data_IF_054256452149
#
_entry.id   IF_054256452149
#
_cell.length_a   1.000
_cell.length_b   1.000
_cell.length_c   1.000
_cell.angle_alpha   90.00
_cell.angle_beta   90.00
_cell.angle_gamma   90.00
#
_symmetry.space_group_name_H-M   'P 1'
#
loop_
_entity.id
_entity.type
_entity.pdbx_description
1 polymer ?
#
# COMPACT_ATOMS: atom_id res chain seq x y z
N UNK A 1 -4.99 -19.03 -5.67
CA UNK A 1 -5.24 -18.56 -6.70
C UNK A 1 -5.07 -17.09 -6.39
N UNK A 2 -3.57 -16.66 -7.04
CA UNK A 2 -3.36 -15.07 -6.96
C UNK A 2 -4.00 -14.94 -8.16
N UNK A 3 -5.32 -13.97 -8.30
CA UNK A 3 -5.69 -13.27 -9.14
C UNK A 3 -4.76 -12.11 -9.34
N UNK A 4 -3.66 -12.19 -11.02
CA UNK A 4 -2.95 -11.37 -11.70
C UNK A 4 -3.79 -10.29 -12.31
N UNK A 5 -4.17 -9.24 -11.83
CA UNK A 5 -5.06 -8.30 -12.47
C UNK A 5 -4.21 -8.13 -13.45
N UNK A 6 -4.69 -8.15 -14.59
CA UNK A 6 -3.18 -7.70 -15.90
C UNK A 6 -3.67 -6.08 -16.18
N UNK A 7 -2.82 -5.35 -15.81
CA UNK A 7 -2.47 -3.85 -15.42
C UNK A 7 -2.45 -3.40 -17.06
N UNK A 8 -3.33 -2.51 -17.68
CA UNK A 8 -3.39 -2.14 -18.81
C UNK A 8 -2.88 -0.44 -18.70
N UNK A 9 -2.01 -0.06 -19.91
CA UNK A 9 -1.28 1.27 -19.69
C UNK A 9 -2.29 2.06 -20.41
N UNK A 10 -3.33 2.95 -19.80
CA UNK A 10 -4.11 3.75 -20.19
C UNK A 10 -4.00 5.31 -20.41
N UNK A 11 -3.47 5.67 -19.14
CA UNK A 11 -3.35 6.99 -18.38
C UNK A 11 -1.95 6.62 -17.47
N UNK A 12 -1.48 8.06 -16.98
CA UNK A 12 -0.57 8.12 -16.38
C UNK A 12 -0.78 7.58 -14.78
N UNK A 13 -2.06 7.65 -14.66
CA UNK A 13 -2.47 6.71 -13.12
C UNK A 13 -1.54 5.32 -13.43
N UNK A 14 -1.98 4.75 -14.64
CA UNK A 14 -1.60 3.50 -14.40
C UNK A 14 -0.26 2.73 -14.67
N UNK A 15 0.61 4.32 -14.88
CA UNK A 15 2.09 3.85 -14.76
C UNK A 15 3.35 3.01 -14.07
N UNK A 16 2.71 3.72 -12.41
CA UNK A 16 3.75 3.23 -11.71
C UNK A 16 3.31 1.71 -11.55
N UNK A 17 1.80 0.99 -11.08
CA UNK A 17 1.71 -0.65 -10.96
C UNK A 17 1.83 -1.15 -12.47
N UNK A 18 2.01 -0.70 -13.36
CA UNK A 18 2.06 -1.11 -14.64
C UNK A 18 3.59 -1.40 -15.10
N UNK A 19 4.02 -0.12 -15.07
CA UNK A 19 5.95 -0.37 -15.04
C UNK A 19 6.84 -0.99 -13.29
N UNK A 20 5.98 -1.47 -12.74
CA UNK A 20 6.55 -2.27 -11.34
C UNK A 20 5.97 -3.76 -11.73
N UNK A 21 5.21 -3.89 -12.74
CA UNK A 21 5.01 -5.26 -13.49
C UNK A 21 5.53 -5.69 -14.12
N UNK A 22 5.94 -5.15 -15.45
CA UNK A 22 6.64 -5.22 -16.34
C UNK A 22 8.48 -5.03 -15.87
N UNK A 23 8.50 -4.50 -15.04
CA UNK A 23 10.13 -4.80 -14.32
C UNK A 23 10.26 -6.09 -13.74
N UNK A 24 9.19 -6.30 -12.78
CA UNK A 24 9.03 -7.97 -12.01
C UNK A 24 8.84 -8.67 -13.20
N UNK A 25 8.12 -8.80 -14.48
CA UNK A 25 8.59 -9.50 -15.56
C UNK A 25 9.64 -9.98 -16.37
N UNK A 26 10.55 -9.02 -16.45
CA UNK A 26 12.12 -8.76 -17.52
C UNK A 26 12.57 -9.33 -16.02
N UNK A 27 12.54 -9.30 -14.69
CA UNK A 27 13.28 -9.52 -13.75
C UNK A 27 13.53 -10.83 -13.60
N UNK A 28 12.21 -11.84 -13.55
CA UNK A 28 11.88 -13.22 -13.22
C UNK A 28 12.11 -14.17 -14.86
N UNK A 29 12.42 -12.82 -15.82
CA UNK A 29 12.92 -13.95 -16.61
C UNK A 29 14.63 -13.47 -16.82
N UNK A 30 14.91 -13.31 -16.39
CA UNK A 30 16.43 -12.52 -16.04
C UNK A 30 17.04 -11.71 -17.17
N UNK A 31 16.40 -10.80 -17.81
CA UNK A 31 17.15 -10.23 -19.10
C UNK A 31 16.39 -8.08 -18.52
N UNK A 32 15.97 -7.94 -17.53
CA UNK A 32 15.91 -6.58 -17.32
C UNK A 32 17.08 -5.84 -17.64
N UNK A 33 18.22 -6.11 -16.65
CA UNK A 33 19.23 -5.77 -17.48
C UNK A 33 19.34 -4.97 -18.84
N UNK A 34 18.87 -5.04 -19.55
CA UNK A 34 18.66 -5.31 -21.13
C UNK A 34 17.50 -4.56 -21.50
N UNK A 35 16.77 -4.32 -20.66
CA UNK A 35 15.57 -3.56 -20.91
C UNK A 35 15.55 -2.27 -19.83
N UNK A 36 15.81 -1.86 -18.98
CA UNK A 36 16.12 -1.15 -18.24
C UNK A 36 16.47 0.58 -19.07
N UNK A 37 15.40 1.35 -18.71
CA UNK A 37 15.55 2.32 -19.57
C UNK A 37 17.02 3.04 -19.17
N UNK A 38 17.49 2.57 -17.31
CA UNK A 38 18.89 3.76 -17.24
C UNK A 38 19.98 2.69 -17.19
N UNK A 39 19.36 1.77 -18.09
CA UNK A 39 20.88 0.50 -17.92
C UNK A 39 21.45 1.11 -19.63
N UNK A 40 23.23 1.40 -19.11
CA UNK A 40 23.70 1.16 -20.82
C UNK A 40 23.99 -0.25 -21.08
N UNK A 41 23.47 -1.20 -20.64
CA UNK A 41 23.89 -2.58 -21.31
C UNK A 41 22.89 -2.76 -22.62
N UNK A 42 23.81 -2.71 -23.48
CA UNK A 42 23.41 -3.28 -25.01
C UNK A 42 23.12 -4.58 -25.18
N UNK A 43 21.79 -4.60 -26.02
CA UNK A 43 21.33 -6.14 -26.14
C UNK A 43 22.35 -7.07 -26.68
N UNK A 44 22.80 -8.23 -26.41
CA UNK A 44 23.89 -9.05 -26.42
C UNK A 44 24.42 -9.59 -28.14
N UNK A 45 25.87 -9.08 -28.41
CA UNK A 45 25.99 -9.38 -30.07
C UNK A 45 25.73 -10.76 -30.14
N UNK A 46 25.44 -11.18 -31.24
CA UNK A 46 25.82 -12.61 -32.12
C UNK A 46 27.13 -13.15 -31.70
N UNK A 47 27.47 -13.97 -30.99
CA UNK A 47 28.99 -14.87 -30.48
C UNK A 47 29.16 -15.45 -32.33
N UNK A 48 30.53 -14.94 -32.51
CA UNK A 48 31.15 -15.02 -33.26
C UNK A 48 31.62 -16.57 -33.49
N UNK A 49 30.83 -16.96 -34.97
CA UNK A 49 31.38 -18.50 -35.42
C UNK A 49 32.78 -18.64 -34.98
N UNK A 50 33.32 -19.97 -34.65
CA UNK A 50 34.55 -20.52 -34.84
C UNK A 50 35.04 -20.63 -36.01
N UNK A 51 36.31 -20.48 -36.36
CA UNK A 51 36.95 -21.27 -37.49
C UNK A 51 37.25 -22.66 -38.05
N UNK A 52 36.73 -22.94 -39.10
CA UNK A 52 36.84 -24.55 -39.12
C UNK A 52 37.95 -25.27 -38.48
N UNK A 53 39.03 -24.36 -38.96
CA UNK A 53 40.37 -25.22 -37.96
C UNK A 53 40.23 -24.79 -36.47
N UNK A 54 39.34 -24.52 -35.81
CA UNK A 54 39.36 -24.37 -34.27
C UNK A 54 39.01 -25.63 -33.66
N UNK A 55 39.51 -25.90 -32.44
CA UNK A 55 39.44 -27.23 -31.48
C UNK A 55 38.00 -27.82 -31.40
N UNK A 56 37.54 -28.93 -31.01
CA UNK A 56 36.29 -29.30 -30.95
C UNK A 56 36.15 -28.50 -29.73
N UNK A 57 36.70 -28.51 -28.83
CA UNK A 57 36.75 -27.61 -27.54
C UNK A 57 35.81 -25.65 -27.67
N UNK A 58 36.61 -25.44 -28.50
CA UNK A 58 36.22 -24.29 -28.77
C UNK A 58 34.66 -24.07 -29.43
N UNK A 59 34.57 -25.15 -30.39
CA UNK A 59 33.50 -25.59 -31.08
C UNK A 59 31.90 -25.68 -29.98
N UNK A 60 32.32 -26.67 -28.62
CA UNK A 60 31.48 -26.79 -27.79
C UNK A 60 31.44 -25.50 -26.99
N UNK A 61 32.24 -24.54 -26.85
CA UNK A 61 32.24 -23.56 -25.66
C UNK A 61 31.65 -22.52 -26.99
N UNK A 62 31.71 -22.62 -27.70
CA UNK A 62 30.66 -21.80 -28.77
C UNK A 62 28.61 -22.00 -28.98
N UNK A 63 28.81 -23.20 -29.13
CA UNK A 63 27.27 -23.70 -28.96
C UNK A 63 26.81 -23.50 -27.78
N UNK A 64 27.87 -23.78 -26.68
CA UNK A 64 26.95 -23.03 -25.10
C UNK A 64 26.83 -21.44 -24.94
N UNK A 65 27.61 -20.77 -25.89
CA UNK A 65 27.30 -19.18 -25.46
C UNK A 65 25.91 -19.22 -26.67
N UNK A 66 26.31 -19.73 -27.73
CA UNK A 66 25.12 -19.14 -28.82
C UNK A 66 24.05 -19.93 -28.00
N UNK A 67 23.74 -20.98 -27.57
CA UNK A 67 22.23 -21.48 -26.65
C UNK A 67 21.92 -20.84 -25.74
N UNK A 68 22.81 -19.97 -25.23
CA UNK A 68 22.53 -18.91 -23.47
C UNK A 68 21.73 -17.58 -24.26
N UNK A 69 22.85 -17.34 -25.36
CA UNK A 69 22.22 -16.18 -26.46
C UNK A 69 21.39 -15.92 -27.09
N UNK A 70 20.70 -16.98 -27.73
CA UNK A 70 19.38 -17.19 -28.13
C UNK A 70 17.98 -17.66 -27.27
N UNK A 71 18.56 -18.15 -25.98
CA UNK A 71 17.43 -17.75 -24.39
C UNK A 71 17.39 -16.48 -24.32
N UNK A 72 18.26 -15.64 -24.13
CA UNK A 72 18.76 -14.10 -23.74
C UNK A 72 17.61 -13.55 -25.08
N UNK A 73 17.88 -13.71 -26.22
CA UNK A 73 17.35 -12.66 -27.35
C UNK A 73 15.82 -13.36 -27.32
N UNK A 74 15.47 -14.09 -26.64
CA UNK A 74 13.85 -15.07 -26.89
C UNK A 74 13.38 -13.98 -25.63
N UNK A 75 13.93 -14.56 -24.28
CA UNK A 75 13.65 -13.38 -23.59
C UNK A 75 12.87 -12.09 -23.41
N UNK A 76 14.37 -11.44 -24.21
CA UNK A 76 14.05 -9.84 -24.55
C UNK A 76 12.57 -9.80 -25.58
N UNK A 77 12.66 -10.38 -26.25
CA UNK A 77 11.51 -10.77 -27.25
C UNK A 77 9.96 -11.09 -26.67
N UNK A 78 9.93 -12.05 -25.82
CA UNK A 78 8.91 -11.76 -24.82
C UNK A 78 8.40 -11.08 -24.15
N UNK A 79 9.59 -10.31 -23.74
CA UNK A 79 9.24 -8.68 -22.44
C UNK A 79 8.72 -7.69 -23.67
N UNK A 80 9.26 -7.64 -25.47
CA UNK A 80 8.64 -6.46 -26.33
C UNK A 80 7.27 -6.95 -26.22
N UNK A 81 6.78 -8.42 -26.61
CA UNK A 81 5.51 -8.80 -26.80
C UNK A 81 4.53 -8.43 -25.20
N UNK A 82 5.15 -8.39 -24.20
CA UNK A 82 4.19 -8.20 -23.44
C UNK A 82 4.21 -6.91 -23.00
N UNK A 83 5.08 -5.97 -23.38
CA UNK A 83 4.97 -4.33 -23.29
C UNK A 83 3.56 -4.31 -24.25
N UNK A 84 3.59 -4.27 -25.28
CA UNK A 84 2.75 -4.29 -26.46
C UNK A 84 1.56 -4.60 -26.30
N UNK A 85 1.39 -5.96 -25.64
CA UNK A 85 -0.19 -6.51 -25.40
C UNK A 85 -0.83 -5.57 -24.41
N UNK A 86 -0.02 -5.06 -23.26
CA UNK A 86 -0.72 -4.37 -22.29
C UNK A 86 -0.57 -3.08 -22.34
N UNK A 87 -0.12 -2.70 -23.50
CA UNK A 87 -0.79 -1.20 -23.70
C UNK A 87 -1.67 -0.92 -24.18
N UNK A 88 -2.48 0.12 -24.05
CA UNK A 88 -3.57 0.67 -24.77
C UNK A 88 -3.51 0.91 -26.34
N UNK A 89 -4.87 0.01 -26.58
CA UNK A 89 -4.46 0.43 -28.37
C UNK A 89 -4.24 1.43 -28.73
N UNK A 90 -4.89 2.65 -27.77
CA UNK A 90 -4.69 4.10 -28.33
C UNK A 90 -3.39 4.88 -28.13
N UNK A 91 -2.68 4.44 -27.41
CA UNK A 91 -1.31 4.53 -27.48
C UNK A 91 0.06 3.99 -28.14
N UNK A 92 -0.23 2.48 -28.85
CA UNK A 92 0.32 1.95 -29.79
C UNK A 92 1.33 2.22 -30.87
N UNK A 93 0.38 3.44 -31.42
CA UNK A 93 1.31 4.45 -32.01
C UNK A 93 2.36 5.17 -31.69
N UNK A 94 2.55 5.35 -30.26
CA UNK A 94 4.05 5.64 -29.64
C UNK A 94 4.76 4.56 -29.70
N UNK A 95 4.65 3.56 -29.98
CA UNK A 95 5.81 2.28 -29.70
C UNK A 95 5.72 1.65 -31.10
N UNK A 96 4.66 0.95 -31.76
CA UNK A 96 5.00 0.71 -33.31
C UNK A 96 5.92 1.64 -34.69
N UNK A 97 6.85 2.47 -34.27
CA UNK A 97 7.86 2.90 -34.83
C UNK A 97 9.30 2.05 -35.17
N UNK A 98 9.80 2.30 -36.22
CA UNK A 98 11.47 1.18 -36.18
C UNK A 98 12.04 1.98 -35.80
N UNK A 99 12.55 2.74 -34.76
CA UNK A 99 12.96 3.03 -33.93
C UNK A 99 12.83 2.32 -32.16
N UNK A 100 11.85 1.58 -32.33
CA UNK A 100 11.20 0.84 -30.69
C UNK A 100 11.03 -0.51 -31.00
N UNK A 101 12.13 -1.32 -31.80
CA UNK A 101 12.15 -2.96 -31.76
C UNK A 101 12.44 -2.90 -30.23
N UNK A 102 13.34 -2.45 -30.24
CA UNK A 102 14.08 -2.97 -28.49
C UNK A 102 13.13 -2.41 -26.94
N UNK A 103 12.75 -3.18 -26.09
CA UNK A 103 12.01 -3.07 -25.11
C UNK A 103 12.32 -1.80 -24.31
N UNK A 104 14.12 -1.40 -24.19
CA UNK A 104 14.47 -0.22 -23.49
C UNK A 104 14.06 0.85 -23.80
N UNK A 105 13.91 1.18 -25.80
CA UNK A 105 13.72 2.50 -26.20
C UNK A 105 11.55 2.52 -26.11
N UNK A 106 11.18 1.34 -26.07
CA UNK A 106 9.69 1.61 -25.77
C UNK A 106 9.45 2.24 -24.37
N UNK A 107 10.15 1.28 -23.40
CA UNK A 107 10.18 1.93 -22.31
C UNK A 107 10.70 3.15 -22.10
N UNK A 108 11.29 3.81 -22.15
CA UNK A 108 11.93 5.36 -22.41
C UNK A 108 11.17 6.22 -23.07
N UNK A 109 10.40 6.01 -23.79
CA UNK A 109 9.39 6.45 -24.86
C UNK A 109 8.33 6.54 -23.95
N UNK A 110 7.66 5.47 -23.72
CA UNK A 110 6.68 5.57 -22.40
C UNK A 110 7.04 6.12 -21.77
N UNK A 111 7.57 6.01 -20.49
CA UNK A 111 7.88 6.66 -19.79
C UNK A 111 8.38 8.04 -19.67
N UNK A 112 8.77 9.00 -20.80
CA UNK A 112 8.61 10.08 -20.84
C UNK A 112 7.39 10.79 -21.29
N UNK A 113 6.67 9.21 -22.09
CA UNK A 113 5.01 10.13 -21.94
C UNK A 113 4.03 9.84 -20.94
N UNK A 114 4.25 8.86 -20.08
CA UNK A 114 3.02 8.89 -19.40
C UNK A 114 4.29 8.60 -17.79
N UNK A 115 5.19 8.72 -17.79
CA UNK A 115 5.57 9.54 -16.22
C UNK A 115 4.58 10.42 -15.95
N UNK A 116 4.43 11.06 -15.18
CA UNK A 116 3.92 12.56 -14.51
C UNK A 116 4.99 13.16 -14.17
N UNK A 117 5.50 14.00 -14.48
CA UNK A 117 6.78 14.50 -14.28
C UNK A 117 6.62 15.14 -12.76
N UNK A 118 7.59 14.97 -11.89
CA UNK A 118 7.21 15.61 -10.49
C UNK A 118 6.83 16.74 -10.46
N UNK A 119 7.17 17.65 -11.30
CA UNK A 119 6.75 19.18 -11.45
C UNK A 119 5.31 19.08 -11.73
N UNK A 120 5.03 18.44 -12.30
CA UNK A 120 3.18 18.07 -12.57
C UNK A 120 2.32 17.25 -11.77
N UNK A 121 3.21 16.35 -10.91
CA UNK A 121 2.55 15.68 -9.83
C UNK A 121 2.42 16.94 -8.30
N UNK A 122 3.68 17.67 -8.71
CA UNK A 122 3.23 18.89 -7.55
C UNK A 122 2.17 20.10 -8.11
N UNK A 123 1.94 20.14 -9.17
CA UNK A 123 1.05 21.31 -9.59
C UNK A 123 -0.44 20.38 -9.33
N UNK A 124 -0.84 18.95 -9.51
CA UNK A 124 -1.72 17.98 -9.63
C UNK A 124 -2.13 18.19 -7.92
N UNK A 125 -0.99 18.20 -6.96
CA UNK A 125 -1.37 17.95 -5.72
C UNK A 125 -1.52 19.51 -5.19
N UNK A 126 -0.89 20.42 -5.58
CA UNK A 126 -1.22 21.75 -4.69
C UNK A 126 -2.63 22.23 -5.48
N UNK A 127 -3.69 21.93 -6.79
CA UNK A 127 -4.42 21.58 -7.36
C UNK A 127 -5.97 21.14 -6.06
N UNK A 128 -5.00 19.53 -5.89
CA UNK A 128 -6.08 18.79 -5.03
C UNK A 128 -6.05 19.71 -3.60
N UNK A 129 -4.73 20.06 -3.09
CA UNK A 129 -4.87 20.79 -1.64
C UNK A 129 -5.68 21.97 -2.03
N UNK A 130 -5.40 22.85 -2.70
CA UNK A 130 -6.59 23.69 -3.12
C UNK A 130 -8.02 23.50 -3.52
N UNK A 131 -8.71 22.27 -3.93
CA UNK A 131 -9.82 22.02 -4.19
C UNK A 131 -10.42 21.36 -2.37
N UNK A 132 -9.59 20.45 -1.64
CA UNK A 132 -10.36 20.21 -0.62
C UNK A 132 -9.92 21.59 0.61
N UNK A 133 -9.28 22.42 0.36
CA UNK A 133 -9.85 23.71 1.33
C UNK A 133 -10.85 24.04 0.99
N UNK A 134 -11.80 23.74 -0.07
CA UNK A 134 -12.99 24.39 0.06
C UNK A 134 -13.80 23.42 -0.20
N UNK A 135 -14.30 22.87 1.24
CA UNK A 135 -15.20 22.01 1.19
C UNK A 135 -16.12 21.10 0.09
N UNK A 136 -16.87 20.30 -0.28
CA UNK A 136 -17.51 19.69 -1.15
C UNK A 136 -18.44 19.84 -0.42
N UNK A 137 -19.54 20.66 -1.03
CA UNK A 137 -21.23 21.12 -0.32
C UNK A 137 -21.96 19.51 -0.58
N UNK A 138 -21.40 18.15 -1.04
CA UNK A 138 -22.18 17.07 -0.56
C UNK A 138 -21.50 16.08 -0.25
N UNK A 139 -20.08 16.05 0.55
CA UNK A 139 -19.27 15.45 1.11
C UNK A 139 -19.56 15.20 2.88
N UNK A 140 -19.42 13.99 3.22
CA UNK A 140 -19.77 14.39 4.66
C UNK A 140 -18.43 15.10 5.45
N UNK A 141 -18.66 15.75 6.69
CA UNK A 141 -17.17 16.04 7.33
C UNK A 141 -16.20 15.21 7.51
N UNK A 142 -16.65 13.97 7.75
CA UNK A 142 -15.60 13.05 8.39
C UNK A 142 -14.91 12.68 6.69
N UNK A 143 -15.32 12.05 5.82
CA UNK A 143 -14.77 11.87 4.53
C UNK A 143 -13.77 12.83 4.11
N UNK A 144 -14.25 14.25 4.23
CA UNK A 144 -13.30 15.32 3.92
C UNK A 144 -12.34 15.68 4.97
N UNK A 145 -12.21 15.43 6.51
CA UNK A 145 -11.14 15.57 7.24
C UNK A 145 -10.09 13.71 6.57
N UNK A 146 -10.39 13.03 6.60
CA UNK A 146 -9.64 11.67 5.95
C UNK A 146 -8.92 12.50 4.91
N UNK A 147 -9.75 12.72 3.62
CA UNK A 147 -9.30 13.18 2.08
C UNK A 147 -7.74 14.39 2.66
N UNK A 148 -8.46 15.41 3.68
CA UNK A 148 -7.37 16.34 3.76
C UNK A 148 -6.10 15.96 4.64
N UNK A 149 -6.34 14.71 5.49
CA UNK A 149 -5.10 14.11 6.09
C UNK A 149 -4.23 13.40 5.19
N UNK A 150 -4.96 13.04 3.97
CA UNK A 150 -4.14 12.14 3.32
C UNK A 150 -3.80 12.80 2.42
N UNK A 151 -4.40 13.91 1.54
CA UNK A 151 -3.77 14.71 0.62
C UNK A 151 -2.26 15.55 1.65
N UNK A 152 -2.46 16.43 2.85
CA UNK A 152 -1.72 16.81 3.35
C UNK A 152 0.03 16.07 3.74
N UNK A 153 -0.28 14.93 3.73
CA UNK A 153 0.57 13.88 4.30
C UNK A 153 1.58 13.62 2.80
N UNK A 154 0.89 13.52 1.62
CA UNK A 154 1.58 13.51 0.23
C UNK A 154 2.15 14.49 0.42
N UNK A 155 1.80 16.04 0.40
CA UNK A 155 2.23 17.47 0.45
C UNK A 155 3.77 17.72 1.28
N UNK A 156 3.58 16.93 2.33
CA UNK A 156 4.66 16.89 3.47
C UNK A 156 5.77 15.99 2.36
N UNK A 157 5.38 14.63 2.17
CA UNK A 157 6.46 13.85 1.59
C UNK A 157 6.71 14.38 0.51
N UNK A 158 6.42 15.23 -0.55
CA UNK A 158 6.91 15.61 -1.57
C UNK A 158 7.31 17.09 -1.61
N UNK A 159 7.81 17.69 -0.03
CA UNK A 159 8.36 18.92 0.54
C UNK A 159 7.40 20.29 -0.13
N UNK A 160 6.29 20.05 -0.26
CA UNK A 160 5.30 21.34 -0.67
C UNK A 160 5.86 22.82 0.05
N UNK A 161 5.67 23.83 -0.68
CA UNK A 161 6.39 25.21 -0.21
C UNK A 161 4.85 25.59 0.83
N UNK A 162 3.69 25.21 0.28
CA UNK A 162 2.31 25.16 1.31
C UNK A 162 2.32 24.95 2.27
N UNK A 163 3.06 23.61 3.18
CA UNK A 163 3.12 22.89 4.39
C UNK A 163 4.55 23.31 5.12
N UNK A 164 5.11 24.71 4.30
CA UNK A 164 6.30 25.35 5.05
C UNK A 164 5.29 26.06 6.40
N UNK A 165 6.75 25.67 7.72
CA UNK A 165 5.96 26.42 8.87
C UNK A 165 4.59 26.57 9.66
N UNK A 166 3.81 27.30 9.85
CA UNK A 166 2.47 27.28 10.68
C UNK A 166 1.71 27.64 9.44
N UNK A 167 1.65 27.75 8.10
CA UNK A 167 1.22 27.80 7.03
C UNK A 167 -0.15 26.79 7.14
N UNK A 168 0.00 25.57 6.82
CA UNK A 168 -1.27 24.51 7.06
C UNK A 168 -2.24 24.60 7.98
N UNK A 169 -1.72 24.81 9.34
CA UNK A 169 -2.40 25.12 10.19
C UNK A 169 -3.44 25.81 9.66
N UNK A 170 -3.13 26.94 9.63
CA UNK A 170 -4.05 28.72 9.28
C UNK A 170 -4.93 28.46 8.54
N UNK A 171 -4.00 27.49 7.04
CA UNK A 171 -4.96 27.22 6.48
C UNK A 171 -6.28 26.39 6.60
N UNK A 172 -6.04 25.02 7.02
CA UNK A 172 -6.98 24.41 8.25
C UNK A 172 -8.06 25.06 8.55
N UNK A 173 -7.65 25.76 9.17
CA UNK A 173 -8.68 26.50 10.09
C UNK A 173 -9.86 27.80 9.72
N UNK A 174 -9.25 27.89 8.17
CA UNK A 174 -9.75 29.35 7.00
C UNK A 174 -10.67 28.07 6.20
N UNK A 175 -10.39 26.63 5.95
CA UNK A 175 -11.34 25.57 5.53
C UNK A 175 -12.21 25.74 6.55
N UNK A 176 -12.17 25.42 7.55
CA UNK A 176 -13.35 24.84 8.64
C UNK A 176 -13.99 26.00 9.05
N UNK A 177 -13.55 27.68 8.82
CA UNK A 177 -14.68 28.79 8.94
C UNK A 177 -15.17 28.60 7.76
N UNK A 178 -14.96 28.11 6.50
CA UNK A 178 -15.54 28.19 5.28
C UNK A 178 -15.97 27.16 5.23
N UNK A 179 -15.97 26.33 5.74
CA UNK A 179 -16.88 25.03 5.99
C UNK A 179 -18.09 25.34 6.47
N UNK A 180 -18.53 26.31 7.69
CA UNK A 180 -19.55 27.22 8.67
C UNK A 180 -19.27 27.03 10.01
N UNK A 181 -18.51 25.83 10.16
CA UNK A 181 -18.45 26.31 12.18
C UNK A 181 -17.03 27.35 12.37
N UNK A 182 -17.67 28.38 11.86
CA UNK A 182 -17.19 29.79 12.58
C UNK A 182 -16.79 30.20 14.16
N UNK A 183 -17.33 29.42 14.66
CA UNK A 183 -16.74 29.51 16.29
C UNK A 183 -15.61 28.53 16.34
N UNK A 184 -15.78 27.42 15.95
CA UNK A 184 -14.41 27.01 16.28
C UNK A 184 -13.34 27.52 15.80
N UNK A 185 -13.84 27.65 14.43
CA UNK A 185 -12.09 28.46 14.02
C UNK A 185 -11.51 29.50 14.33
N UNK A 186 -12.96 30.46 14.56
CA UNK A 186 -12.27 31.56 15.59
C UNK A 186 -11.54 31.41 16.70
N UNK A 187 -11.78 30.74 17.72
CA UNK A 187 -11.23 29.84 19.01
C UNK A 187 -9.31 29.03 18.86
N UNK A 188 -9.91 28.07 17.49
CA UNK A 188 -8.18 27.90 17.24
C UNK A 188 -7.42 29.12 16.74
N UNK A 189 -7.76 29.98 16.10
CA UNK A 189 -7.78 31.45 15.46
C UNK A 189 -6.19 32.08 16.39
N UNK A 190 -7.21 32.10 17.85
CA UNK A 190 -6.53 33.17 18.57
C UNK A 190 -5.66 32.09 19.73
N UNK A 191 -5.90 30.85 19.52
CA UNK A 191 -5.11 29.54 20.15
C UNK A 191 -3.63 29.72 19.47
N UNK A 192 -3.59 29.66 18.26
CA UNK A 192 -2.58 29.59 17.51
C UNK A 192 -1.51 31.92 17.51
N UNK A 193 -2.87 32.12 17.36
CA UNK A 193 -1.88 33.94 17.70
C UNK A 193 -1.40 34.22 19.31
N UNK A 194 -2.22 32.99 20.10
CA UNK A 194 -1.38 33.35 21.52
C UNK A 194 0.00 32.22 21.31
N UNK A 195 -0.15 31.52 20.80
CA UNK A 195 0.92 30.45 20.51
C UNK A 195 2.45 30.80 19.94
N UNK A 196 1.90 31.78 18.91
CA UNK A 196 2.87 32.57 18.55
C UNK A 196 3.89 33.56 19.22
N UNK A 197 2.89 34.37 20.20
CA UNK A 197 3.19 35.23 21.12
C UNK A 197 3.85 34.97 22.07
N UNK A 198 3.37 33.06 22.33
CA UNK A 198 4.37 32.68 23.42
C UNK A 198 5.37 31.89 23.55
N UNK A 199 6.60 31.35 23.42
CA UNK A 199 7.38 30.59 22.86
C UNK A 199 7.48 29.64 24.36
N UNK A 200 6.53 29.56 25.36
CA UNK A 200 6.46 28.26 25.86
C UNK A 200 4.89 27.56 25.73
N UNK A 201 4.46 27.69 24.71
CA UNK A 201 3.34 26.88 24.14
C UNK A 201 3.63 26.41 22.46
N UNK A 202 3.60 25.09 22.66
CA UNK A 202 4.30 24.34 21.08
C UNK A 202 2.56 24.55 20.60
N UNK A 203 3.26 25.00 19.30
CA UNK A 203 2.55 25.66 18.41
C UNK A 203 1.47 24.28 17.86
N UNK A 204 0.44 23.65 17.61
CA UNK A 204 -0.57 22.73 17.94
C UNK A 204 0.32 21.57 16.29
N UNK A 205 0.26 20.87 15.88
CA UNK A 205 0.51 20.18 14.43
C UNK A 205 -1.28 20.40 13.90
N UNK A 206 -1.02 20.48 12.56
CA UNK A 206 -1.99 20.00 11.39
C UNK A 206 -2.60 19.37 12.17
N UNK A 207 -2.18 17.54 12.00
CA UNK A 207 -2.77 16.93 13.05
C UNK A 207 -3.69 16.61 14.28
N UNK A 208 -3.39 17.21 15.05
CA UNK A 208 -3.96 17.53 16.27
C UNK A 208 -5.05 18.86 16.14
N UNK A 209 -5.14 19.87 15.20
CA UNK A 209 -6.22 20.62 14.60
C UNK A 209 -7.09 19.90 14.03
N UNK A 210 -6.54 18.88 13.33
CA UNK A 210 -7.80 17.40 12.68
C UNK A 210 -8.52 16.93 13.29
N UNK A 211 -8.10 16.27 14.58
CA UNK A 211 -8.22 15.16 15.15
C UNK A 211 -9.13 16.11 16.75
N UNK A 212 -8.73 17.49 16.79
CA UNK A 212 -9.51 18.17 18.01
C UNK A 212 -10.97 18.89 17.43
N UNK A 213 -10.97 18.92 15.80
CA UNK A 213 -11.98 19.06 15.13
C UNK A 213 -12.79 18.10 15.07
N UNK A 214 -12.28 16.99 14.96
CA UNK A 214 -13.15 15.55 14.91
C UNK A 214 -13.76 15.07 16.08
N UNK A 215 -13.35 15.61 17.31
CA UNK A 215 -14.34 15.89 18.68
C UNK A 215 -15.42 16.40 18.51
N UNK A 216 -15.15 18.01 17.92
CA UNK A 216 -16.01 19.05 17.83
C UNK A 216 -17.00 19.11 17.41
N UNK A 217 -16.69 18.41 16.13
CA UNK A 217 -17.76 18.63 14.84
C UNK A 217 -18.86 18.24 15.28
N UNK A 218 -19.89 18.78 14.44
CA UNK A 218 -21.28 18.76 14.92
C UNK A 218 -21.51 17.07 15.06
N UNK A 219 -21.35 16.36 15.57
CA UNK A 219 -22.10 15.11 15.12
C UNK A 219 -23.41 15.08 14.95
N UNK A 220 -23.66 14.87 13.35
CA UNK A 220 -24.93 14.83 13.44
C UNK A 220 -25.42 13.63 13.71
N UNK A 221 -25.78 13.42 14.69
CA UNK A 221 -26.46 12.45 15.66
C UNK A 221 -27.92 12.41 14.93
N UNK A 222 -28.23 11.98 13.81
CA UNK A 222 -29.87 11.04 13.88
C UNK A 222 -29.80 10.61 14.98
N UNK A 223 -30.55 11.16 16.02
CA UNK A 223 -31.34 11.03 17.58
C UNK A 223 -32.44 11.81 18.05
N UNK A 224 -33.15 11.92 16.63
CA UNK A 224 -34.56 12.56 16.66
C UNK A 224 -35.40 11.09 17.10
N UNK A 225 -34.42 10.55 17.90
CA UNK A 225 -36.03 9.40 18.54
C UNK A 225 -36.67 10.07 19.42
N UNK A 226 -37.79 11.02 19.01
CA UNK A 226 -39.04 11.55 20.08
C UNK A 226 -38.81 10.34 21.33
N UNK A 227 -38.90 11.59 22.60
CA UNK A 227 -38.94 10.56 23.66
C UNK A 227 -40.79 10.74 23.99
N UNK A 228 -41.13 9.18 23.28
CA UNK A 228 -42.64 9.18 23.71
C UNK A 228 -42.69 9.03 25.17
N UNK A 229 -43.51 9.57 25.96
CA UNK A 229 -44.26 9.75 26.65
C UNK A 229 -44.50 9.49 28.04
N UNK A 230 -43.95 10.15 29.24
CA UNK A 230 -44.73 9.61 30.24
C UNK A 230 -45.94 8.83 30.83
N UNK A 231 -46.00 7.66 31.12
CA UNK A 231 -46.88 7.30 32.10
C UNK A 231 -46.84 6.16 32.91
N UNK A 232 -46.65 6.85 34.39
CA UNK A 232 -46.63 6.17 35.68
C UNK A 232 -47.84 5.53 35.64
N UNK A 233 -47.67 3.86 36.07
CA UNK A 233 -48.44 2.90 37.05
C UNK A 233 -47.93 1.83 37.28
N UNK A 234 -47.15 1.02 38.45
CA UNK A 234 -47.77 0.44 39.37
C UNK A 234 -46.94 -1.17 39.37
N UNK A 235 -46.48 -1.10 40.62
CA UNK A 235 -46.28 -2.50 41.23
C UNK A 235 -45.49 -3.23 41.56
N UNK A 236 -43.85 -3.35 42.22
CA UNK A 236 -43.35 -4.31 42.64
C UNK A 236 -44.28 -5.87 42.99
N UNK A 237 -43.42 -6.62 42.54
CA UNK A 237 -43.74 -7.71 42.81
C UNK A 237 -42.57 -9.23 42.75
N UNK A 238 -41.50 -9.08 43.34
CA UNK A 238 -40.83 -9.96 43.72
C UNK A 238 -41.66 -11.37 43.71
N UNK A 239 -41.34 -12.27 42.94
CA UNK A 239 -42.03 -13.69 43.20
C UNK A 239 -40.92 -14.52 42.13
N UNK A 240 -40.15 -15.30 43.67
CA UNK A 240 -38.90 -16.32 43.24
C UNK A 240 -39.76 -17.63 43.04
N UNK A 241 -39.16 -18.45 42.04
CA UNK A 241 -39.47 -20.01 42.83
C UNK A 241 -37.84 -20.13 41.81
N UNK A 242 -37.78 -21.44 42.82
CA UNK A 242 -36.53 -22.26 43.36
C UNK A 242 -37.53 -23.81 43.21
N UNK A 243 -36.92 -24.94 42.76
CA UNK A 243 -35.95 -25.47 41.98
C UNK A 243 -36.60 -26.82 40.87
N UNK A 244 -36.27 -26.92 39.64
CA UNK A 244 -36.32 -28.14 39.29
C UNK A 244 -34.67 -28.20 38.50
N UNK A 245 -33.98 -29.68 38.99
CA UNK A 245 -33.05 -30.20 38.65
C UNK A 245 -32.86 -30.74 37.52
N UNK A 246 -31.98 -30.21 36.38
CA UNK A 246 -31.93 -31.12 35.43
C UNK A 246 -30.15 -31.03 35.35
N UNK A 247 -29.53 -32.14 35.47
CA UNK A 247 -28.13 -32.50 35.09
C UNK A 247 -28.09 -32.55 33.51
N UNK A 248 -27.38 -31.84 33.06
CA UNK A 248 -26.61 -31.91 31.56
C UNK A 248 -25.37 -31.31 31.72
N UNK A 249 -24.09 -32.41 31.57
CA UNK A 249 -22.70 -32.66 31.55
C UNK A 249 -21.92 -31.95 30.32
N UNK A 250 -22.00 -30.27 30.39
CA UNK A 250 -20.56 -29.76 29.20
C UNK A 250 -19.29 -29.52 29.97
N UNK A 251 -18.59 -29.95 29.77
CA UNK A 251 -16.92 -29.36 30.32
C UNK A 251 -16.62 -28.67 29.46
N UNK A 252 -16.90 -26.83 29.81
CA UNK A 252 -16.09 -25.99 29.32
C UNK A 252 -14.67 -26.08 30.52
N UNK A 253 -13.22 -26.34 29.68
CA UNK A 253 -12.13 -25.72 30.38
C UNK A 253 -11.62 -25.37 28.93
N UNK A 254 -11.57 -24.12 28.13
CA UNK A 254 -10.75 -23.21 27.51
C UNK A 254 -9.30 -22.95 29.01
N UNK A 255 -8.16 -23.66 28.38
CA UNK A 255 -7.04 -23.31 29.50
C UNK A 255 -6.93 -21.73 29.24
N UNK A 256 -6.88 -21.11 30.31
CA UNK A 256 -6.38 -19.89 30.39
C UNK A 256 -5.80 -19.74 31.73
N UNK A 257 -4.28 -20.07 31.76
CA UNK A 257 -3.51 -19.81 32.46
C UNK A 257 -1.88 -20.16 32.60
N UNK A 258 -1.14 -19.57 32.01
CA UNK A 258 0.63 -19.74 31.73
C UNK A 258 1.05 -18.76 33.07
N UNK A 259 1.56 -19.18 33.66
CA UNK A 259 2.21 -18.46 35.02
C UNK A 259 3.63 -17.89 34.42
N UNK A 260 3.34 -16.29 34.90
CA UNK A 260 4.35 -15.58 34.17
C UNK A 260 6.12 -15.94 34.42
N UNK A 261 5.86 -17.29 35.12
CA UNK A 261 7.47 -17.40 35.63
C UNK A 261 7.78 -18.59 35.40
N UNK A 262 6.81 -19.54 34.65
CA UNK A 262 7.75 -20.78 33.94
C UNK A 262 8.87 -20.53 33.57
N UNK A 263 9.83 -21.70 34.21
CA UNK A 263 11.15 -21.94 33.56
C UNK A 263 11.43 -23.36 33.54
N UNK A 264 10.89 -24.13 32.51
CA UNK A 264 11.21 -25.38 32.19
C UNK A 264 12.78 -25.75 32.28
N UNK A 265 12.45 -26.89 33.12
CA UNK A 265 13.51 -27.54 33.99
C UNK A 265 14.35 -28.39 32.81
N UNK A 266 15.98 -28.33 33.26
CA UNK A 266 16.75 -28.78 31.99
C UNK A 266 16.61 -30.19 31.30
N UNK A 267 15.78 -31.00 31.93
CA UNK A 267 15.24 -31.98 31.59
C UNK A 267 14.63 -32.30 30.21
N UNK A 268 13.49 -31.34 30.74
CA UNK A 268 12.30 -31.31 29.74
C UNK A 268 13.16 -30.60 28.68
N UNK A 269 13.55 -29.51 28.63
CA UNK A 269 14.66 -28.97 27.42
C UNK A 269 15.17 -29.95 26.69
N UNK A 270 15.80 -31.12 27.32
CA UNK A 270 16.40 -32.46 26.91
C UNK A 270 15.89 -33.26 26.01
N UNK A 271 14.31 -33.39 26.66
CA UNK A 271 13.32 -34.36 26.32
C UNK A 271 12.97 -33.86 25.18
N UNK A 272 12.34 -32.29 25.42
CA UNK A 272 11.85 -31.66 23.89
C UNK A 272 13.12 -31.52 23.03
N UNK A 273 14.39 -31.61 22.79
CA UNK A 273 15.18 -31.61 22.02
C UNK A 273 15.26 -32.85 21.16
N UNK A 274 15.33 -33.76 22.18
CA UNK A 274 15.24 -35.20 21.75
C UNK A 274 14.10 -35.29 20.83
N UNK A 275 12.49 -34.98 21.09
CA UNK A 275 11.63 -35.08 20.31
C UNK A 275 11.58 -34.57 18.94
N UNK A 276 12.32 -33.51 18.78
CA UNK A 276 12.56 -32.59 17.71
C UNK A 276 14.22 -33.34 16.77
N UNK A 277 15.13 -34.40 17.17
CA UNK A 277 15.96 -34.74 16.49
C UNK A 277 15.18 -36.06 16.10
N UNK A 278 13.97 -36.52 16.35
CA UNK A 278 13.07 -37.58 16.01
C UNK A 278 13.02 -37.46 14.51
N UNK A 279 13.57 -37.89 13.47
CA UNK A 279 13.52 -37.45 12.02
C UNK A 279 11.55 -37.60 11.66
N UNK A 280 11.14 -38.82 12.22
CA UNK A 280 9.47 -39.04 12.13
C UNK A 280 8.46 -38.38 12.73
N UNK A 281 9.05 -37.39 13.86
CA UNK A 281 8.07 -36.35 14.24
C UNK A 281 8.25 -35.36 13.62
N UNK A 282 9.28 -34.81 13.12
CA UNK A 282 9.29 -33.32 12.04
C UNK A 282 8.96 -33.86 10.96
N UNK A 283 8.90 -35.26 10.21
CA UNK A 283 7.93 -35.58 8.95
C UNK A 283 6.55 -34.88 9.19
N UNK A 284 6.20 -35.28 10.58
CA UNK A 284 4.81 -35.33 10.22
C UNK A 284 4.22 -34.01 10.85
N UNK A 285 5.14 -33.42 11.36
CA UNK A 285 5.04 -31.85 11.66
C UNK A 285 5.07 -31.25 10.56
N UNK A 286 5.86 -31.30 9.49
CA UNK A 286 5.92 -30.87 8.14
C UNK A 286 4.83 -30.90 7.88
N UNK A 287 4.11 -32.16 7.60
CA UNK A 287 2.99 -32.54 6.65
C UNK A 287 1.48 -32.04 7.01
N UNK A 288 1.38 -31.84 8.62
CA UNK A 288 0.62 -30.88 9.34
C UNK A 288 0.24 -29.82 8.67
N UNK A 289 1.61 -28.89 8.42
CA UNK A 289 1.99 -27.56 8.33
C UNK A 289 1.14 -26.85 6.84
N UNK A 290 2.09 -28.45 5.54
CA UNK A 290 1.32 -28.34 4.68
C UNK A 290 0.37 -28.48 4.38
N UNK A 291 -0.28 -29.56 5.08
CA UNK A 291 -2.10 -29.42 5.17
C UNK A 291 -2.70 -28.47 5.86
N UNK A 292 -2.59 -27.83 6.38
CA UNK A 292 -3.12 -26.50 7.12
C UNK A 292 -2.67 -25.10 6.34
N UNK A 293 -2.10 -25.33 5.02
CA UNK A 293 -1.51 -24.17 4.52
C UNK A 293 -1.26 -22.97 4.59
N UNK A 294 -0.28 -23.18 5.98
CA UNK A 294 0.77 -22.49 6.32
C UNK A 294 2.05 -22.27 5.34
N UNK A 295 2.28 -21.03 5.10
CA UNK A 295 3.77 -21.33 3.69
C UNK A 295 4.61 -20.34 5.18
#
# INVERSE_FOLDING_TARGET
MATTTTTVLQGPADWTPWYAAKRQYATIKGVWQYCDPDSTMATPLPVAEPSDDSSADAWKIWEIKSRRQESILKAIGEVNLEILRTVATTHVHLINRAEHDDPRSQLTTLQNHFKVTDQQRRLELATRYSDIQKKPKNQGVQAWLDEYSQITSQCIQESMPEMTETRAQWRFIHAVRDSGDEAWAQAQFLAMEQGEASDLLPTPTLQDLISRYQRTAPTVQNTTRTLGSFTSQSSLSITEPKPREHLDTDRSTCAEGRRKDFKPTSKALSQLIEAFENKDTLKKVKKAYKDAGIQ
#
